data_IF_404090992915
#
_entry.id   IF_404090992915
#
_cell.length_a   1.000
_cell.length_b   1.000
_cell.length_c   1.000
_cell.angle_alpha   90.00
_cell.angle_beta   90.00
_cell.angle_gamma   90.00
#
_symmetry.space_group_name_H-M   'P 1'
#
loop_
_entity.id
_entity.type
_entity.pdbx_description
1 polymer ?
#
# COMPACT_ATOMS: atom_id res chain seq x y z
N UNK A 1 -19.07 -3.22 0.26
CA UNK A 1 -17.80 -4.62 0.69
C UNK A 1 -18.75 -5.77 1.39
N UNK A 2 -18.09 -6.39 0.84
CA UNK A 2 -18.53 -8.16 1.45
C UNK A 2 -17.57 -8.77 2.67
N UNK A 3 -18.15 -8.99 3.41
CA UNK A 3 -17.56 -9.32 4.92
C UNK A 3 -15.92 -10.03 4.53
N UNK A 4 -15.74 -10.78 4.05
CA UNK A 4 -14.60 -11.04 3.46
C UNK A 4 -13.58 -10.40 2.84
N UNK A 5 -13.64 -9.11 1.94
CA UNK A 5 -12.87 -8.33 1.01
C UNK A 5 -12.60 -7.20 2.44
N UNK A 6 -13.37 -7.03 3.15
CA UNK A 6 -13.69 -6.14 4.73
C UNK A 6 -11.68 -6.79 5.63
N UNK A 7 -12.25 -8.03 5.99
CA UNK A 7 -11.28 -8.92 6.69
C UNK A 7 -9.69 -8.98 5.94
N UNK A 8 -9.99 -9.61 4.51
CA UNK A 8 -8.60 -9.04 3.76
C UNK A 8 -7.81 -7.98 3.98
N UNK A 9 -8.88 -7.06 3.37
CA UNK A 9 -8.12 -5.64 3.78
C UNK A 9 -8.01 -5.20 5.30
N UNK A 10 -8.60 -5.52 6.29
CA UNK A 10 -8.40 -5.33 7.36
C UNK A 10 -6.55 -5.81 8.15
N UNK A 11 -6.81 -7.12 7.70
CA UNK A 11 -5.47 -7.81 7.39
C UNK A 11 -4.37 -7.07 7.15
N UNK A 12 -4.54 -7.15 5.56
CA UNK A 12 -3.05 -6.53 5.13
C UNK A 12 -2.87 -5.40 5.63
N UNK A 13 -3.73 -4.06 5.85
CA UNK A 13 -3.74 -2.78 6.58
C UNK A 13 -2.99 -2.90 7.72
N UNK A 14 -3.47 -3.80 9.14
CA UNK A 14 -3.39 -3.89 10.05
C UNK A 14 -1.74 -4.30 9.84
N UNK A 15 -1.60 -5.46 9.27
CA UNK A 15 0.13 -6.12 9.18
C UNK A 15 0.93 -5.46 8.76
N UNK A 16 0.58 -4.71 7.78
CA UNK A 16 1.65 -3.10 7.49
C UNK A 16 1.97 -2.78 8.38
N UNK A 17 0.66 -1.61 8.83
CA UNK A 17 0.73 -0.84 10.18
C UNK A 17 1.43 -1.49 11.50
N UNK A 18 0.93 -2.56 11.84
CA UNK A 18 1.89 -2.72 12.43
C UNK A 18 3.35 -3.07 12.59
N UNK A 19 3.55 -4.33 11.83
CA UNK A 19 5.13 -3.80 11.38
C UNK A 19 6.11 -2.71 11.01
N UNK A 20 5.21 -1.54 10.47
CA UNK A 20 5.61 -0.03 10.74
C UNK A 20 6.07 0.47 12.14
N UNK A 21 4.78 0.77 12.74
CA UNK A 21 5.27 0.79 14.40
C UNK A 21 5.91 0.28 14.99
N UNK A 22 6.21 -1.23 15.19
CA UNK A 22 6.99 -1.71 15.67
C UNK A 22 8.86 -1.55 15.36
N UNK A 23 8.98 -0.84 14.14
CA UNK A 23 9.97 -0.04 13.21
C UNK A 23 10.48 1.04 14.35
N UNK A 24 9.27 1.48 14.87
CA UNK A 24 9.30 3.03 15.12
C UNK A 24 9.26 3.03 16.68
N UNK A 25 9.61 1.79 17.36
CA UNK A 25 9.56 1.83 18.54
C UNK A 25 10.01 2.42 19.44
N UNK A 26 11.98 3.12 18.46
CA UNK A 26 12.72 3.49 19.30
C UNK A 26 12.96 5.29 18.68
N UNK A 27 11.60 5.60 18.20
CA UNK A 27 10.85 6.89 18.30
C UNK A 27 10.28 7.59 19.54
N UNK A 28 10.27 8.33 19.91
CA UNK A 28 9.72 8.79 20.87
C UNK A 28 8.30 9.34 20.21
N UNK A 29 6.93 8.72 20.01
CA UNK A 29 6.01 9.37 19.25
C UNK A 29 5.39 10.24 20.19
N UNK A 30 4.49 11.35 20.09
CA UNK A 30 3.78 12.50 20.63
C UNK A 30 2.43 11.57 21.22
N UNK A 31 1.90 12.18 22.39
CA UNK A 31 0.78 11.37 22.99
C UNK A 31 -0.25 11.26 22.07
N UNK A 32 -0.19 12.17 21.19
CA UNK A 32 -1.56 12.08 19.96
C UNK A 32 -1.53 10.97 18.98
N UNK A 33 -0.02 11.24 18.40
CA UNK A 33 0.27 9.67 17.21
C UNK A 33 0.13 8.68 17.99
N UNK A 34 0.37 8.09 19.21
CA UNK A 34 -0.24 6.97 19.87
C UNK A 34 -1.63 6.63 19.80
N UNK A 35 -2.39 8.06 21.02
CA UNK A 35 -3.65 7.55 20.46
C UNK A 35 -4.17 7.59 19.33
N UNK A 36 -3.80 8.16 18.14
CA UNK A 36 -4.78 8.50 16.71
C UNK A 36 -4.27 6.64 16.17
N UNK A 37 -3.38 6.26 16.82
CA UNK A 37 -2.96 4.78 15.81
C UNK A 37 -3.97 3.92 16.24
N UNK A 38 -4.30 3.69 17.79
CA UNK A 38 -5.13 3.16 18.64
C UNK A 38 -6.30 3.49 18.16
N UNK A 39 -6.90 4.55 18.34
CA UNK A 39 -8.66 4.59 17.17
C UNK A 39 -8.12 3.91 15.97
N UNK A 40 -7.36 4.38 15.45
CA UNK A 40 -7.44 3.49 13.98
C UNK A 40 -7.44 2.22 13.74
N UNK A 41 -6.41 1.60 14.79
CA UNK A 41 -6.98 -0.28 14.66
C UNK A 41 -8.18 -0.51 15.43
N UNK A 42 -8.63 -0.06 16.39
CA UNK A 42 -9.92 0.02 17.39
C UNK A 42 -10.94 0.07 15.82
N UNK A 43 -11.16 0.89 15.11
CA UNK A 43 -11.89 1.04 13.93
C UNK A 43 -11.92 0.06 12.90
N UNK A 44 -10.30 -0.02 13.13
CA UNK A 44 -10.41 -1.43 11.69
C UNK A 44 -11.34 -2.72 12.25
N UNK A 45 -10.91 -3.05 13.59
CA UNK A 45 -11.78 -4.01 14.58
C UNK A 45 -13.05 -3.98 14.34
N UNK A 46 -13.10 -3.04 14.64
CA UNK A 46 -15.06 -2.95 14.81
C UNK A 46 -15.48 -2.70 13.58
N UNK A 47 -15.02 -2.45 11.96
CA UNK A 47 -15.29 -2.96 10.87
C UNK A 47 -15.33 -4.26 10.67
N UNK A 48 -14.87 -4.75 11.27
CA UNK A 48 -14.42 -6.38 10.78
C UNK A 48 -16.13 -6.77 11.48
N UNK A 49 -15.87 -6.60 12.62
CA UNK A 49 -17.06 -7.00 13.69
C UNK A 49 -18.18 -7.24 12.97
N UNK A 50 -18.60 -5.33 12.53
CA UNK A 50 -19.93 -5.39 12.17
C UNK A 50 -19.81 -5.65 10.59
N UNK A 51 -19.48 -6.41 9.65
CA UNK A 51 -19.38 -6.31 8.76
C UNK A 51 -20.31 -7.40 8.29
N UNK A 52 -20.96 -8.23 8.94
CA UNK A 52 -21.55 -9.35 8.80
C UNK A 52 -23.14 -8.70 9.20
N UNK A 53 -23.95 -7.99 10.06
CA UNK A 53 -24.47 -7.01 10.81
C UNK A 53 -24.90 -5.50 9.88
N UNK A 54 -24.25 -4.59 9.64
CA UNK A 54 -24.22 -3.37 9.51
C UNK A 54 -23.14 -3.28 8.37
N UNK A 55 -23.25 -4.02 7.01
CA UNK A 55 -22.06 -3.82 6.01
C UNK A 55 -21.58 -2.17 5.84
N UNK A 56 -23.02 -1.22 5.50
CA UNK A 56 -22.65 0.31 5.16
C UNK A 56 -21.89 0.94 6.76
N UNK A 57 -22.34 0.84 7.99
CA UNK A 57 -21.48 1.11 9.14
C UNK A 57 -20.19 0.71 8.78
N UNK A 58 -20.26 -0.57 8.57
CA UNK A 58 -18.70 -1.07 8.56
C UNK A 58 -17.69 -0.85 7.34
N UNK A 59 -18.31 -0.63 6.00
CA UNK A 59 -17.31 0.06 4.80
C UNK A 59 -17.18 1.65 5.27
N UNK A 60 -17.95 2.38 6.29
CA UNK A 60 -17.27 3.73 7.04
C UNK A 60 -16.36 3.63 7.96
N UNK A 61 -16.72 2.77 8.77
CA UNK A 61 -15.37 2.65 9.92
C UNK A 61 -14.19 2.09 9.14
N UNK A 62 -14.25 1.27 8.17
CA UNK A 62 -13.36 0.77 7.37
C UNK A 62 -11.90 1.80 6.57
N UNK A 63 -12.70 2.36 6.12
CA UNK A 63 -12.11 3.57 5.06
C UNK A 63 -11.62 5.09 5.89
N UNK A 64 -12.08 4.98 6.60
CA UNK A 64 -12.49 5.94 7.88
C UNK A 64 -10.95 5.75 8.60
N UNK A 65 -10.77 4.60 9.10
CA UNK A 65 -9.97 4.06 9.41
C UNK A 65 -8.66 3.62 8.62
N UNK A 66 -8.72 3.52 7.46
CA UNK A 66 -7.59 3.58 6.24
C UNK A 66 -6.96 4.81 6.59
N UNK A 67 -7.56 5.81 5.93
CA UNK A 67 -7.76 7.27 5.28
C UNK A 67 -6.77 8.25 7.17
N UNK A 68 -7.00 7.77 7.97
CA UNK A 68 -6.84 8.17 9.12
C UNK A 68 -5.10 7.22 9.43
N UNK A 69 -4.81 6.27 9.26
CA UNK A 69 -3.66 5.23 9.19
C UNK A 69 -2.82 5.92 8.18
N UNK A 70 -3.22 6.31 6.84
CA UNK A 70 -2.84 6.66 5.74
C UNK A 70 -2.10 7.97 6.05
N UNK A 71 -2.85 9.01 6.74
CA UNK A 71 -2.76 10.73 7.18
C UNK A 71 -1.58 10.06 8.16
N UNK A 72 -1.37 9.49 8.93
CA UNK A 72 -0.70 9.08 10.59
C UNK A 72 0.75 9.17 9.75
N UNK A 73 0.55 7.52 8.75
CA UNK A 73 1.93 7.14 8.30
C UNK A 73 2.47 8.07 7.44
N UNK A 74 1.58 8.53 6.63
CA UNK A 74 2.41 10.13 5.86
C UNK A 74 3.19 11.02 6.71
N UNK A 75 2.49 11.23 8.26
CA UNK A 75 2.71 12.45 9.28
C UNK A 75 4.03 11.88 10.34
N UNK A 76 4.01 10.58 10.13
CA UNK A 76 5.27 10.27 11.36
C UNK A 76 5.79 8.92 11.48
N UNK A 77 5.63 8.22 10.27
CA UNK A 77 6.79 7.27 9.72
C UNK A 77 7.87 7.87 9.43
N UNK A 78 9.60 7.40 9.38
CA UNK A 78 10.37 7.66 9.14
C UNK A 78 10.55 7.88 7.33
N UNK A 79 9.72 7.25 6.78
CA UNK A 79 10.09 6.64 4.81
C UNK A 79 9.58 8.12 4.45
N UNK A 80 8.90 9.08 4.47
CA UNK A 80 8.61 10.01 3.62
C UNK A 80 10.16 11.02 3.85
N UNK A 81 10.54 11.04 5.57
CA UNK A 81 11.56 12.13 5.75
C UNK A 81 13.12 11.24 4.92
N UNK A 82 13.27 10.39 4.47
CA UNK A 82 14.40 9.32 4.09
C UNK A 82 14.04 9.01 2.32
N UNK A 83 13.32 10.00 1.72
CA UNK A 83 13.15 9.67 0.06
C UNK A 83 14.06 10.14 -0.25
N UNK A 84 15.09 11.13 -0.21
CA UNK A 84 16.11 11.62 -1.14
C UNK A 84 17.70 10.30 -0.92
N UNK A 85 17.13 9.68 0.32
CA UNK A 85 18.53 8.68 0.65
C UNK A 85 19.06 7.83 -0.73
N UNK A 86 20.42 7.64 -0.29
CA UNK A 86 20.84 7.23 -1.61
C UNK A 86 20.92 5.54 -1.35
N UNK A 87 20.58 4.70 -1.97
CA UNK A 87 20.56 2.96 -2.56
C UNK A 87 18.92 2.76 -1.89
N UNK A 88 19.37 1.70 -1.03
CA UNK A 88 18.25 0.92 -0.83
C UNK A 88 17.10 1.88 -0.12
N UNK A 89 17.81 2.18 1.36
CA UNK A 89 17.01 3.26 1.83
C UNK A 89 15.97 3.96 1.22
N UNK A 90 16.57 5.04 0.12
CA UNK A 90 15.56 5.74 -0.53
C UNK A 90 14.28 4.79 -1.36
N UNK A 91 15.45 3.92 -2.30
CA UNK A 91 13.80 3.10 -2.99
C UNK A 91 13.09 2.65 -1.55
N UNK A 92 13.09 2.47 -0.55
CA UNK A 92 11.85 1.92 1.17
C UNK A 92 11.53 2.74 1.24
N UNK A 93 12.15 3.89 1.24
CA UNK A 93 11.45 5.21 1.62
C UNK A 93 10.34 6.12 0.50
N UNK A 94 10.61 5.66 -0.88
CA UNK A 94 9.87 6.28 -2.10
C UNK A 94 8.61 5.01 -2.03
N UNK A 95 8.83 3.76 -2.10
CA UNK A 95 8.24 2.46 -2.26
C UNK A 95 7.24 3.02 -0.74
N UNK A 96 7.43 2.59 0.00
CA UNK A 96 6.43 3.20 1.58
C UNK A 96 5.44 4.02 1.36
N UNK A 97 6.67 5.69 1.19
CA UNK A 97 5.40 7.05 0.80
C UNK A 97 4.43 6.68 -0.54
N UNK A 98 5.00 6.35 -1.43
CA UNK A 98 3.93 6.07 -2.53
C UNK A 98 2.92 5.21 -2.52
N UNK A 99 3.37 3.94 -1.28
CA UNK A 99 1.86 3.25 -1.10
C UNK A 99 0.99 3.78 0.13
N UNK A 100 1.54 4.88 1.09
CA UNK A 100 0.85 5.67 2.12
C UNK A 100 -0.17 6.68 1.11
N UNK A 101 0.63 7.16 0.23
CA UNK A 101 -0.29 8.26 -0.76
C UNK A 101 -1.32 6.98 -1.59
N UNK A 102 -1.30 5.95 -1.83
CA UNK A 102 -2.16 4.88 -2.69
C UNK A 102 -2.98 4.42 -1.60
N UNK A 103 -2.88 4.21 -0.06
CA UNK A 103 -4.10 3.98 0.50
C UNK A 103 -5.00 4.79 0.93
N UNK A 104 -4.32 6.50 1.33
CA UNK A 104 -5.06 7.53 1.18
C UNK A 104 -6.29 7.29 -0.30
N UNK A 105 -5.66 7.45 -1.22
CA UNK A 105 -6.58 7.51 -2.21
C UNK A 105 -7.79 6.31 -2.06
N UNK A 106 -7.22 5.47 -1.71
CA UNK A 106 -7.92 4.06 -1.75
C UNK A 106 -9.40 4.39 -0.58
N UNK A 107 -8.99 4.73 0.15
CA UNK A 107 -9.60 5.38 1.42
C UNK A 107 -10.59 6.03 1.18
N UNK A 108 -10.46 7.54 0.45
CA UNK A 108 -11.19 8.35 -0.35
C UNK A 108 -12.22 7.94 -1.41
N UNK A 109 -11.81 7.34 -1.93
CA UNK A 109 -12.10 6.68 -3.16
C UNK A 109 -13.47 5.63 -2.34
N UNK A 110 -12.72 5.20 -1.27
CA UNK A 110 -13.99 4.10 -0.53
C UNK A 110 -15.35 4.73 0.44
N UNK A 111 -14.98 5.98 0.70
CA UNK A 111 -15.69 7.30 1.75
C UNK A 111 -16.42 7.31 0.52
N UNK A 112 -16.23 8.07 -0.63
CA UNK A 112 -16.85 8.42 -1.28
C UNK A 112 -17.74 7.36 -2.06
N UNK A 113 -17.81 5.75 -2.21
CA UNK A 113 -18.66 4.67 -2.49
C UNK A 113 -19.42 4.73 -1.62
N UNK A 114 -19.10 4.86 -0.16
CA UNK A 114 -20.04 4.86 0.83
C UNK A 114 -21.95 5.61 0.55
N UNK A 115 -21.08 6.85 0.27
CA UNK A 115 -22.38 7.97 -0.43
C UNK A 115 -22.91 7.81 -2.34
N UNK A 116 -22.08 7.62 -2.83
CA UNK A 116 -21.96 7.36 -4.21
C UNK A 116 -21.44 5.90 -4.69
N UNK A 117 -22.09 4.77 -4.85
CA UNK A 117 -21.71 3.63 -5.19
C UNK A 117 -21.33 3.53 -6.37
N UNK A 118 -20.07 2.96 -7.01
CA UNK A 118 -20.15 2.94 -8.44
C UNK A 118 -18.68 2.50 -9.14
N UNK A 119 -18.23 2.05 -10.34
CA UNK A 119 -16.71 1.86 -10.82
C UNK A 119 -15.76 2.10 -10.25
N UNK A 120 -15.82 3.89 -10.31
CA UNK A 120 -14.60 4.45 -9.59
C UNK A 120 -14.42 3.80 -7.96
N UNK A 121 -15.25 3.84 -7.05
CA UNK A 121 -14.90 3.69 -5.68
C UNK A 121 -14.88 2.52 -5.96
N UNK A 122 -15.29 1.51 -6.65
CA UNK A 122 -15.15 0.16 -6.71
C UNK A 122 -12.77 0.11 -6.90
N UNK A 123 -12.90 0.64 -8.05
CA UNK A 123 -11.36 0.53 -8.17
C UNK A 123 -10.71 1.05 -6.88
N UNK A 124 -11.02 2.16 -5.85
CA UNK A 124 -10.78 2.28 -4.63
C UNK A 124 -9.73 1.25 -3.54
N UNK A 125 -10.21 0.06 -3.66
CA UNK A 125 -9.53 -1.30 -3.82
C UNK A 125 -8.69 -1.76 -4.04
N UNK A 126 -8.47 -1.31 -5.44
CA UNK A 126 -7.08 -1.72 -6.38
C UNK A 126 -6.05 -0.66 -6.06
N UNK A 127 -6.57 0.46 -5.55
CA UNK A 127 -5.54 1.50 -4.80
C UNK A 127 -4.69 0.92 -3.54
N UNK A 128 -5.64 0.23 -2.49
CA UNK A 128 -4.85 0.03 -2.00
C UNK A 128 -4.58 -2.14 -1.74
N UNK A 129 -4.84 -2.77 -2.83
CA UNK A 129 -4.53 -3.82 -2.43
C UNK A 129 -3.09 -3.96 -3.25
N UNK A 130 -3.11 -2.84 -5.21
CA UNK A 130 -2.22 -2.99 -5.50
C UNK A 130 -1.19 -1.86 -5.36
N UNK A 131 -1.95 -0.69 -5.01
CA UNK A 131 -1.35 0.91 -4.70
C UNK A 131 -0.29 0.82 -3.51
N UNK A 132 -0.74 0.13 -2.30
CA UNK A 132 -0.66 0.28 -1.14
C UNK A 132 0.36 -0.80 -0.96
N UNK A 133 0.17 -1.85 -1.04
CA UNK A 133 0.34 -3.28 -0.58
C UNK A 133 1.34 -3.75 -0.97
N UNK A 134 1.28 -3.68 -2.50
CA UNK A 134 2.55 -4.03 -3.46
C UNK A 134 3.63 -3.22 -3.43
N UNK A 135 3.48 -1.84 -2.71
CA UNK A 135 4.24 -0.76 -2.72
C UNK A 135 5.22 -1.30 -2.16
N UNK A 136 4.53 -1.79 -0.57
CA UNK A 136 5.88 -2.15 0.62
C UNK A 136 5.90 -3.85 0.14
N UNK A 137 5.61 -4.39 -0.77
CA UNK A 137 6.43 -5.81 -0.88
C UNK A 137 7.57 -5.09 -1.97
N UNK A 138 7.42 -4.29 -2.92
CA UNK A 138 8.60 -3.80 -3.50
C UNK A 138 9.77 -2.77 -2.24
N UNK A 139 8.85 -2.30 -1.68
CA UNK A 139 9.91 -1.77 -0.36
C UNK A 139 10.75 -2.41 0.65
N UNK A 140 10.00 -3.69 1.08
CA UNK A 140 10.56 -4.54 2.25
C UNK A 140 11.07 -5.78 1.33
N UNK A 141 11.35 -5.94 0.20
CA UNK A 141 11.52 -7.24 -0.31
C UNK A 141 13.38 -7.40 -0.38
N UNK A 142 14.26 -6.39 -0.71
CA UNK A 142 15.48 -6.21 -0.38
C UNK A 142 15.59 -6.67 0.83
N UNK A 143 15.10 -5.86 1.77
CA UNK A 143 15.13 -6.15 3.04
C UNK A 143 14.58 -7.42 4.03
N UNK A 144 14.27 -8.26 3.25
CA UNK A 144 13.49 -9.84 3.72
C UNK A 144 14.32 -10.87 2.87
N UNK A 145 14.82 -10.62 1.80
CA UNK A 145 15.65 -11.38 0.70
C UNK A 145 16.78 -12.00 1.13
N UNK A 146 17.58 -11.29 2.71
CA UNK A 146 18.91 -11.57 3.32
C UNK A 146 18.19 -12.41 4.48
N UNK A 147 17.08 -12.57 4.96
CA UNK A 147 16.53 -13.29 6.31
C UNK A 147 15.95 -14.58 5.72
N UNK A 148 15.13 -14.49 4.32
CA UNK A 148 14.73 -15.85 4.11
C UNK A 148 15.74 -16.88 2.77
N UNK A 149 16.29 -16.06 2.24
CA UNK A 149 17.43 -16.64 0.97
C UNK A 149 18.69 -16.79 1.17
N UNK A 150 19.63 -15.99 2.71
CA UNK A 150 20.66 -15.42 2.57
C UNK A 150 21.56 -14.80 1.69
N UNK A 151 20.65 -13.91 0.42
CA UNK A 151 21.00 -13.09 -0.77
C UNK A 151 20.93 -11.98 -0.27
N UNK A 152 21.99 -11.26 -0.72
CA UNK A 152 21.90 -9.48 -0.49
C UNK A 152 21.90 -8.99 -1.65
N UNK A 153 21.44 -8.16 -1.93
CA UNK A 153 20.91 -7.86 -3.99
C UNK A 153 21.70 -6.68 -3.09
N UNK A 154 22.29 -6.11 -4.33
CA UNK A 154 23.05 -4.91 -4.83
C UNK A 154 22.19 -3.88 -5.46
N UNK A 155 22.08 -2.57 -4.63
CA UNK A 155 21.42 -1.78 -4.98
C UNK A 155 22.00 -1.45 -6.72
N UNK A 156 19.77 -1.01 -7.48
CA UNK A 156 20.14 -0.81 -8.41
C UNK A 156 18.99 0.04 -9.14
N UNK A 157 19.58 1.25 -9.34
CA UNK A 157 18.52 2.74 -9.82
C UNK A 157 17.48 1.87 -10.65
N UNK A 158 17.57 0.62 -11.41
CA UNK A 158 16.15 0.36 -11.80
C UNK A 158 15.07 -0.41 -11.06
N UNK A 159 15.39 -0.67 -10.01
CA UNK A 159 14.10 -1.19 -8.97
C UNK A 159 13.32 -0.29 -8.74
N UNK A 160 13.68 1.17 -8.73
CA UNK A 160 12.33 2.24 -8.79
C UNK A 160 11.26 2.41 -10.04
N UNK A 161 11.78 1.72 -10.93
CA UNK A 161 11.09 1.72 -12.35
C UNK A 161 9.68 0.77 -12.14
N UNK A 162 9.85 -0.62 -11.41
CA UNK A 162 8.94 -1.13 -11.29
C UNK A 162 7.38 -0.25 -10.15
N UNK A 163 7.85 0.18 -9.48
CA UNK A 163 7.44 1.22 -8.74
C UNK A 163 6.52 2.37 -9.17
N UNK A 164 7.04 3.15 -10.06
CA UNK A 164 5.84 4.22 -10.96
C UNK A 164 5.85 3.84 -12.28
N UNK A 165 5.91 2.82 -12.46
CA UNK A 165 4.69 1.50 -14.13
C UNK A 165 3.43 1.50 -12.76
N UNK A 166 3.65 0.80 -11.70
CA UNK A 166 2.66 0.53 -10.89
C UNK A 166 1.49 1.53 -10.69
N UNK A 167 2.35 2.53 -10.32
CA UNK A 167 1.35 3.64 -9.84
C UNK A 167 0.98 4.54 -11.27
N UNK A 168 1.71 4.59 -12.13
CA UNK A 168 0.84 4.91 -13.36
C UNK A 168 -0.05 4.10 -14.27
N UNK A 169 0.48 2.77 -14.07
CA UNK A 169 -0.96 1.81 -14.52
C UNK A 169 -2.30 1.90 -13.20
N UNK A 170 -1.80 1.86 -12.37
CA UNK A 170 -3.21 2.63 -11.46
C UNK A 170 -4.03 3.30 -11.55
N UNK A 171 -3.07 4.84 -11.65
CA UNK A 171 -3.70 6.44 -12.37
C UNK A 171 -4.59 5.47 -13.39
N UNK A 172 -4.58 5.37 -14.36
CA UNK A 172 -4.84 4.70 -16.03
C UNK A 172 -5.89 3.55 -15.54
N UNK A 173 -5.89 2.73 -14.13
CA UNK A 173 -7.08 2.02 -14.09
C UNK A 173 -8.25 3.06 -13.52
N UNK A 174 -7.53 3.97 -12.50
CA UNK A 174 -8.86 5.18 -11.91
C UNK A 174 -9.43 5.45 -12.84
N UNK A 175 -8.74 6.00 -13.60
CA UNK A 175 -9.18 6.89 -14.96
C UNK A 175 -10.04 6.63 -15.72
N UNK A 176 -10.29 5.35 -16.10
CA UNK A 176 -10.70 4.31 -16.86
C UNK A 176 -12.14 3.81 -16.40
N UNK A 177 -11.61 3.66 -14.83
CA UNK A 177 -12.64 3.03 -14.00
C UNK A 177 -14.51 3.70 -13.90
N UNK A 178 -14.72 5.10 -14.55
CA UNK A 178 -15.79 5.81 -14.92
C UNK A 178 -16.43 5.26 -16.48
N UNK A 179 -15.57 5.63 -17.30
CA UNK A 179 -16.14 5.18 -18.70
C UNK A 179 -16.12 3.71 -18.56
N UNK A 180 -15.31 2.89 -18.03
CA UNK A 180 -15.50 1.18 -18.31
C UNK A 180 -15.14 0.88 -19.54
N UNK A 181 -14.30 1.12 -19.92
CA UNK A 181 -13.61 1.33 -21.47
C UNK A 181 -12.73 -0.32 -20.86
N UNK A 182 -12.76 -1.35 -21.66
CA UNK A 182 -12.38 -2.37 -21.11
C UNK A 182 -10.55 -2.62 -21.90
N UNK A 183 -10.87 -1.93 -22.91
CA UNK A 183 -9.38 -1.53 -23.97
C UNK A 183 -8.46 -1.16 -22.78
N UNK A 184 -8.67 -0.04 -22.32
CA UNK A 184 -7.73 0.86 -21.29
C UNK A 184 -7.64 0.34 -19.64
N UNK A 185 -8.61 -0.59 -19.69
CA UNK A 185 -8.52 -1.10 -17.83
C UNK A 185 -7.69 -2.75 -18.35
N UNK A 186 -7.87 -3.29 -19.43
CA UNK A 186 -7.05 -4.74 -19.66
C UNK A 186 -5.50 -3.77 -19.86
N UNK A 187 -5.18 -2.94 -20.19
CA UNK A 187 -3.99 -2.04 -21.06
C UNK A 187 -3.03 -1.40 -19.75
N UNK A 188 -4.12 -1.05 -18.52
CA UNK A 188 -3.69 -0.80 -17.57
C UNK A 188 -3.30 -1.90 -16.19
N UNK A 189 -3.88 -3.58 -16.45
CA UNK A 189 -3.52 -4.78 -15.98
C UNK A 189 -2.62 -5.51 -16.26
N UNK A 190 -2.40 -5.59 -18.10
CA UNK A 190 -1.07 -5.18 -18.04
C UNK A 190 0.24 -4.68 -18.07
N UNK A 191 0.09 -3.01 -17.52
CA UNK A 191 0.90 -2.36 -16.59
C UNK A 191 1.08 -3.23 -15.00
N UNK A 192 0.53 -3.45 -14.45
CA UNK A 192 0.27 -3.55 -13.46
C UNK A 192 1.02 -5.55 -13.23
N UNK A 193 0.89 -6.25 -14.07
CA UNK A 193 1.48 -7.34 -14.20
C UNK A 193 3.20 -6.73 -14.44
N UNK A 194 3.18 -6.48 -15.60
CA UNK A 194 4.27 -6.17 -16.24
C UNK A 194 5.10 -5.01 -14.65
N UNK A 195 5.07 -4.63 -14.15
CA UNK A 195 5.44 -3.91 -12.89
C UNK A 195 6.04 -5.13 -11.87
N UNK A 196 5.18 -6.16 -11.61
CA UNK A 196 5.46 -7.14 -10.51
C UNK A 196 6.58 -8.29 -11.28
N UNK A 197 6.72 -8.16 -12.21
CA UNK A 197 7.37 -9.05 -13.54
C UNK A 197 8.92 -8.36 -13.18
N UNK A 198 8.89 -7.05 -13.65
CA UNK A 198 9.95 -6.28 -14.24
C UNK A 198 10.45 -6.39 -12.52
N UNK A 199 9.92 -6.33 -11.62
CA UNK A 199 10.42 -6.04 -10.24
C UNK A 199 11.30 -7.39 -9.72
N UNK A 200 10.47 -8.73 -9.74
CA UNK A 200 11.14 -9.46 -9.86
C UNK A 200 12.58 -10.13 -10.70
N UNK A 201 12.39 -9.70 -12.15
CA UNK A 201 14.02 -9.54 -12.92
C UNK A 201 14.51 -8.84 -12.07
N UNK A 202 14.74 -7.69 -12.10
CA UNK A 202 15.78 -6.77 -11.28
C UNK A 202 16.23 -7.03 -10.20
N UNK A 203 15.33 -7.53 -9.02
CA UNK A 203 15.54 -8.67 -7.59
C UNK A 203 16.32 -9.22 -8.10
N UNK A 204 16.07 -10.49 -9.20
CA UNK A 204 17.40 -11.66 -9.59
C UNK A 204 18.22 -10.90 -9.87
N UNK A 205 18.37 -9.75 -10.99
CA UNK A 205 19.65 -9.93 -11.06
C UNK A 205 20.49 -8.62 -10.25
N UNK A 206 19.97 -7.80 -9.34
CA UNK A 206 20.51 -7.49 -8.42
C UNK A 206 21.09 -8.11 -7.25
N UNK A 207 20.92 -9.82 -7.38
CA UNK A 207 21.21 -10.88 -6.25
C UNK A 207 22.36 -11.15 -7.29
N UNK A 208 22.03 -11.62 -8.59
CA UNK A 208 23.78 -11.94 -9.46
C UNK A 208 24.67 -11.46 -9.34
N UNK A 209 24.72 -10.15 -9.47
CA UNK A 209 25.96 -9.15 -9.08
C UNK A 209 26.73 -9.38 -7.93
N UNK A 210 26.18 -9.84 -7.23
CA UNK A 210 27.31 -10.18 -5.59
C UNK A 210 27.89 -11.31 -6.07
N UNK A 211 27.45 -12.16 -6.75
CA UNK A 211 27.47 -13.49 -7.26
C UNK A 211 28.84 -13.84 -8.19
N UNK A 212 28.94 -12.65 -8.90
CA UNK A 212 30.21 -12.72 -10.15
C UNK A 212 31.13 -11.54 -9.11
#
# INVERSE_FOLDING_TARGET
LSAAVTSWVAFLVLTIAGERRELMQMIRLPRIARVLFVLAVVMVLLSVFLSSVRAGLASLLLWLACALLALWLLRWDMAPRKWSAPGWPGHVAQCLTVGYVWLLVGALLGLYGVLSPGPLPAAGLHAVLLGFVLAMVFGHAPIMLPALLRLRPVYSAWARVPLWLLAASLLLRLGASPSGDLSVLALAGVGHALAIVLFGVVMVAAVRRKLS
#
